data_IF_824977526051
#
_entry.id   IF_824977526051
#
_cell.length_a   1.000
_cell.length_b   1.000
_cell.length_c   1.000
_cell.angle_alpha   90.00
_cell.angle_beta   90.00
_cell.angle_gamma   90.00
#
_symmetry.space_group_name_H-M   'P 1'
#
loop_
_entity.id
_entity.type
_entity.pdbx_description
1 polymer ?
#
# COMPACT_ATOMS: atom_id res chain seq x y z
N UNK A 1 5.17 -1.26 -7.07
CA UNK A 1 3.79 -0.77 -6.96
C UNK A 1 3.44 -2.05 -6.16
N UNK A 2 2.17 -1.97 -5.52
CA UNK A 2 1.43 -2.80 -5.24
C UNK A 2 0.18 -2.64 -4.93
N UNK A 3 -0.83 -3.99 -4.99
CA UNK A 3 -2.33 -3.60 -5.24
C UNK A 3 -2.81 -4.50 -3.97
N UNK A 4 -3.99 -3.17 -3.72
CA UNK A 4 -4.36 -3.92 -2.32
C UNK A 4 -6.09 -4.05 -2.49
N UNK A 5 -6.50 -4.93 -1.80
CA UNK A 5 -7.97 -5.16 -1.30
C UNK A 5 -8.17 -4.91 -0.12
N UNK A 6 -9.07 -4.02 0.10
CA UNK A 6 -9.99 -3.87 1.46
C UNK A 6 -11.51 -4.25 1.21
N UNK A 7 -11.66 -4.83 2.25
CA UNK A 7 -13.49 -5.08 2.68
C UNK A 7 -14.16 -3.83 3.13
N UNK A 8 -15.31 -3.82 3.26
CA UNK A 8 -16.35 -2.94 3.56
C UNK A 8 -16.15 -2.50 5.35
N UNK A 9 -15.04 -3.10 5.77
CA UNK A 9 -14.67 -2.70 7.42
C UNK A 9 -13.30 -1.76 7.40
N UNK A 10 -12.89 -2.03 6.01
CA UNK A 10 -11.33 -1.60 6.03
C UNK A 10 -10.41 -2.49 6.19
N UNK A 11 -10.55 -3.85 6.51
CA UNK A 11 -9.59 -4.70 6.48
C UNK A 11 -9.12 -5.30 5.20
N UNK A 12 -7.72 -5.42 5.16
CA UNK A 12 -6.96 -5.67 4.35
C UNK A 12 -6.97 -7.40 3.68
N UNK A 13 -7.50 -7.46 2.99
CA UNK A 13 -7.82 -8.70 2.40
C UNK A 13 -7.10 -9.28 1.51
N UNK A 14 -6.59 -8.60 0.66
CA UNK A 14 -5.34 -9.04 -0.45
C UNK A 14 -3.95 -8.27 -0.42
N UNK A 15 -3.27 -8.52 -0.45
CA UNK A 15 -1.91 -7.43 -0.81
C UNK A 15 -1.25 -8.36 -2.13
N UNK A 16 -0.95 -7.86 -3.27
CA UNK A 16 -0.33 -8.44 -4.57
C UNK A 16 0.50 -7.58 -4.87
N UNK A 17 1.85 -7.49 -4.74
CA UNK A 17 2.90 -6.85 -5.34
C UNK A 17 2.91 -7.55 -6.98
N UNK A 18 2.57 -6.31 -7.60
CA UNK A 18 3.03 -5.90 -9.41
C UNK A 18 4.18 -5.96 -9.61
N UNK A 19 5.39 -4.56 -8.95
CA UNK A 19 6.34 -3.98 -9.42
C UNK A 19 7.01 -4.41 -7.63
N UNK A 20 8.54 -4.87 -8.11
CA UNK A 20 9.44 -3.87 -6.86
C UNK A 20 11.04 -3.75 -7.89
N UNK A 21 11.72 -3.19 -7.35
CA UNK A 21 13.19 -3.12 -7.85
C UNK A 21 14.36 -4.18 -7.31
N UNK A 22 13.91 -4.56 -6.32
CA UNK A 22 14.61 -6.17 -5.77
C UNK A 22 14.06 -6.54 -5.12
N UNK A 23 13.84 -8.01 -4.86
CA UNK A 23 12.85 -8.79 -3.52
C UNK A 23 13.06 -8.79 -2.39
N UNK A 24 14.02 -8.51 -1.53
CA UNK A 24 14.16 -8.24 -0.67
C UNK A 24 13.58 -6.49 0.00
N UNK A 25 13.26 -5.59 -1.15
CA UNK A 25 12.29 -4.65 -0.68
C UNK A 25 10.84 -4.91 -0.93
N UNK A 26 10.70 -5.71 -1.76
CA UNK A 26 9.23 -6.56 -2.44
C UNK A 26 9.41 -7.34 -0.75
N UNK A 27 9.77 -7.64 -0.43
CA UNK A 27 9.27 -8.54 0.83
C UNK A 27 9.21 -7.93 2.17
N UNK A 28 10.50 -6.52 2.60
CA UNK A 28 9.60 -5.59 3.21
C UNK A 28 8.58 -4.94 3.24
N UNK A 29 8.85 -4.48 1.64
CA UNK A 29 7.13 -3.19 1.62
C UNK A 29 5.78 -4.33 2.12
N UNK A 30 5.48 -5.73 1.28
CA UNK A 30 4.89 -6.66 1.47
C UNK A 30 4.67 -6.58 3.21
N UNK A 31 5.43 -6.98 3.75
CA UNK A 31 5.36 -7.35 5.66
C UNK A 31 4.84 -5.93 6.05
N UNK A 32 5.85 -4.85 5.69
CA UNK A 32 5.02 -3.25 6.33
C UNK A 32 3.53 -3.24 5.77
N UNK A 33 2.51 -2.94 4.80
CA UNK A 33 1.47 -3.16 4.27
C UNK A 33 0.48 -3.98 5.07
N UNK A 34 1.09 -5.46 5.36
CA UNK A 34 0.11 -6.41 6.34
C UNK A 34 -0.12 -6.01 7.76
N UNK A 35 0.95 -5.14 8.20
CA UNK A 35 0.48 -4.30 9.55
C UNK A 35 -0.34 -3.04 9.29
N UNK A 36 -0.82 -2.35 8.35
CA UNK A 36 -1.54 -1.78 8.41
C UNK A 36 -3.29 -1.59 8.67
N UNK A 37 -3.53 -0.39 8.81
CA UNK A 37 -5.05 -0.52 9.49
C UNK A 37 -5.79 0.29 8.59
N UNK A 38 -6.84 0.30 7.98
CA UNK A 38 -7.58 1.71 7.38
C UNK A 38 -8.64 1.75 8.19
N UNK A 39 -9.18 2.73 8.10
CA UNK A 39 -10.34 3.25 8.57
C UNK A 39 -11.80 2.42 7.53
N UNK A 40 -12.79 2.55 7.90
CA UNK A 40 -14.21 2.27 6.76
C UNK A 40 -13.99 2.92 5.77
N UNK A 41 -13.77 2.44 4.60
CA UNK A 41 -13.94 2.50 3.29
C UNK A 41 -15.34 3.35 2.85
N UNK A 42 -16.06 4.64 2.93
CA UNK A 42 -17.55 4.81 2.35
C UNK A 42 -17.47 5.70 1.15
N UNK A 43 -18.62 5.49 0.34
CA UNK A 43 -18.66 6.10 -0.63
C UNK A 43 -19.40 7.19 -0.36
N UNK A 44 -19.27 8.20 -1.61
CA UNK A 44 -20.03 9.89 -0.79
C UNK A 44 -21.38 9.80 -0.64
N UNK A 45 -21.88 8.80 -0.79
CA UNK A 45 -23.30 8.38 0.08
C UNK A 45 -23.32 7.95 1.35
N UNK A 46 -22.01 7.77 1.75
CA UNK A 46 -22.07 6.91 3.69
C UNK A 46 -22.23 5.23 3.52
N UNK A 47 -22.28 4.82 2.30
CA UNK A 47 -22.03 3.54 2.09
C UNK A 47 -21.30 2.71 2.26
N UNK A 48 -20.56 1.37 3.51
CA UNK A 48 -19.75 0.83 3.34
C UNK A 48 -19.31 0.13 2.06
N UNK A 49 -17.99 0.41 1.91
CA UNK A 49 -17.53 -0.01 0.39
C UNK A 49 -16.47 -0.86 0.06
N UNK A 50 -16.53 -2.00 -0.74
CA UNK A 50 -14.68 -2.54 -1.15
C UNK A 50 -14.02 -1.53 -1.59
N UNK A 51 -12.63 -1.81 -1.55
CA UNK A 51 -11.56 -0.45 -2.43
C UNK A 51 -11.05 -1.60 -2.77
N UNK A 52 -10.11 -1.48 -3.81
CA UNK A 52 -8.84 -1.84 -5.00
C UNK A 52 -8.65 -0.58 -5.16
N UNK A 53 -7.18 -0.52 -4.78
CA UNK A 53 -6.17 0.55 -4.49
C UNK A 53 -4.92 0.00 -5.03
N UNK A 54 -4.40 1.07 -6.26
CA UNK A 54 -2.76 1.15 -6.61
C UNK A 54 -2.11 1.60 -5.20
N UNK A 55 -0.57 1.01 -4.89
CA UNK A 55 0.08 1.86 -4.13
C UNK A 55 1.75 1.58 -4.75
N UNK A 56 2.41 3.01 -4.97
CA UNK A 56 3.30 2.85 -4.85
C UNK A 56 4.30 3.72 -4.36
N UNK A 57 5.33 3.42 -4.02
CA UNK A 57 6.53 3.71 -2.86
C UNK A 57 7.88 3.72 -3.69
N UNK A 58 8.06 5.10 -3.34
CA UNK A 58 9.62 5.18 -4.44
C UNK A 58 10.46 5.80 -3.10
N UNK A 59 11.89 4.62 -3.23
CA UNK A 59 12.54 5.09 -2.59
C UNK A 59 14.27 5.48 -3.38
N UNK A 60 14.63 6.22 -2.44
CA UNK A 60 15.77 7.08 -2.90
C UNK A 60 16.99 6.56 -2.10
N UNK A 61 18.27 6.56 -2.31
CA UNK A 61 19.05 5.95 -1.62
C UNK A 61 20.14 6.98 -1.56
N UNK A 62 20.29 8.00 -0.67
CA UNK A 62 20.87 9.43 -0.57
C UNK A 62 22.05 8.87 0.70
N UNK A 63 23.55 8.86 -0.04
CA UNK A 63 24.34 8.44 1.28
C UNK A 63 24.57 7.42 1.55
N UNK A 64 24.19 5.91 0.85
CA UNK A 64 23.95 5.12 1.66
C UNK A 64 22.45 4.62 2.86
N UNK A 65 21.54 5.61 3.22
CA UNK A 65 20.44 5.53 3.63
C UNK A 65 19.30 5.59 2.68
N UNK A 66 18.69 4.89 2.76
CA UNK A 66 16.94 4.45 2.35
C UNK A 66 16.11 5.24 2.96
N UNK A 67 15.93 6.22 2.24
CA UNK A 67 14.56 7.11 2.47
C UNK A 67 12.94 6.52 1.19
N UNK A 68 11.86 6.87 2.26
CA UNK A 68 10.70 6.59 1.35
C UNK A 68 10.15 7.73 1.28
N UNK A 69 10.16 8.58 0.02
CA UNK A 69 9.17 9.59 -0.48
C UNK A 69 7.78 9.60 -0.90
N UNK A 70 7.18 10.16 -0.31
CA UNK A 70 5.76 10.58 -0.43
C UNK A 70 5.56 11.38 -2.40
N UNK A 71 5.36 10.43 -3.30
CA UNK A 71 4.62 11.16 -4.27
C UNK A 71 3.60 12.24 -4.10
N UNK A 72 4.82 13.54 -4.13
CA UNK A 72 4.00 14.46 -4.12
C UNK A 72 2.77 14.71 -5.81
N UNK A 73 2.03 14.61 -6.01
CA UNK A 73 0.95 14.78 -7.49
C UNK A 73 1.43 15.87 -7.58
#
# INVERSE_FOLDING_TARGET
MALLQLDESGRLVSVKMLEAPDPDIEKSVLEAIKKWRFGNATSNTGESVRVEGRLTFYFEIINGQALVRNPTL
#
